data_IF_521334468342
#
_entry.id   IF_521334468342
#
_cell.length_a   1.000
_cell.length_b   1.000
_cell.length_c   1.000
_cell.angle_alpha   90.00
_cell.angle_beta   90.00
_cell.angle_gamma   90.00
#
_symmetry.space_group_name_H-M   'P 1'
#
loop_
_entity.id
_entity.type
_entity.pdbx_description
1 polymer ?
#
# COMPACT_ATOMS: atom_id res chain seq x y z
N UNK A 1 -13.12 9.50 -12.08
CA UNK A 1 -12.25 10.06 -10.67
C UNK A 1 -10.78 9.61 -10.90
N UNK A 2 -10.52 11.03 -10.84
CA UNK A 2 -8.59 11.01 -11.11
C UNK A 2 -7.70 11.00 -9.83
N UNK A 3 -6.90 10.46 -10.26
CA UNK A 3 -5.72 10.65 -8.82
C UNK A 3 -5.74 11.87 -8.41
N UNK A 4 -5.25 12.99 -8.37
CA UNK A 4 -5.81 14.35 -8.27
C UNK A 4 -6.84 14.55 -7.40
N UNK A 5 -7.89 13.82 -7.54
CA UNK A 5 -9.12 13.98 -6.64
C UNK A 5 -9.12 13.15 -5.67
N UNK A 6 -8.71 11.98 -5.43
CA UNK A 6 -8.32 11.38 -4.69
C UNK A 6 -7.31 11.81 -3.70
N UNK A 7 -6.21 12.45 -3.72
CA UNK A 7 -5.25 13.15 -2.95
C UNK A 7 -5.90 14.49 -2.59
N UNK A 8 -7.04 15.18 -2.65
CA UNK A 8 -7.66 16.11 -1.92
C UNK A 8 -7.91 15.56 -0.86
N UNK A 9 -8.58 14.10 -0.59
CA UNK A 9 -9.13 13.29 0.23
C UNK A 9 -8.50 12.76 1.56
N UNK A 10 -7.85 13.47 2.21
CA UNK A 10 -7.13 12.87 2.92
C UNK A 10 -7.57 12.98 4.33
N UNK A 11 -7.21 11.89 5.05
CA UNK A 11 -7.44 11.37 5.84
C UNK A 11 -6.52 10.87 7.23
N UNK A 12 -7.19 11.51 8.44
CA UNK A 12 -6.12 11.08 9.61
C UNK A 12 -6.37 9.29 9.95
N UNK A 13 -5.50 8.37 9.89
CA UNK A 13 -6.25 6.94 9.69
C UNK A 13 -6.87 6.53 10.71
N UNK A 14 -6.31 6.80 12.10
CA UNK A 14 -7.65 6.62 13.05
C UNK A 14 -8.61 7.31 13.83
N UNK A 15 -8.91 8.34 12.88
CA UNK A 15 -10.05 8.80 12.76
C UNK A 15 -11.36 8.82 12.17
N UNK A 16 -10.81 8.08 10.75
CA UNK A 16 -11.90 7.69 10.49
C UNK A 16 -12.93 7.15 11.32
N UNK A 17 -14.39 7.33 10.78
CA UNK A 17 -15.75 6.60 11.47
C UNK A 17 -15.73 5.16 11.04
N UNK A 18 -15.35 4.61 9.72
CA UNK A 18 -14.68 3.34 9.97
C UNK A 18 -14.04 2.07 10.58
N UNK A 19 -14.67 1.64 11.82
CA UNK A 19 -14.02 1.02 12.64
C UNK A 19 -13.30 0.19 12.03
N UNK A 20 -13.63 -0.28 11.30
CA UNK A 20 -13.00 -2.07 10.30
C UNK A 20 -11.92 -0.91 9.60
N UNK A 21 -11.75 0.16 9.24
CA UNK A 21 -10.95 0.61 8.59
C UNK A 21 -9.42 0.78 8.94
N UNK A 22 -9.70 1.64 10.58
CA UNK A 22 -9.02 2.12 11.84
C UNK A 22 -8.42 0.53 12.09
N UNK A 23 -8.80 -0.39 12.35
CA UNK A 23 -8.59 -2.14 12.60
C UNK A 23 -7.21 -2.34 12.19
N UNK A 24 -7.67 -2.06 10.35
CA UNK A 24 -6.67 -2.68 9.29
C UNK A 24 -5.68 -1.62 9.42
N UNK A 25 -5.63 -0.34 9.57
CA UNK A 25 -4.44 0.61 9.37
C UNK A 25 -3.95 0.40 11.07
N UNK A 26 -4.13 0.27 11.97
CA UNK A 26 -3.70 -0.85 13.39
C UNK A 26 -2.72 -1.39 13.02
N UNK A 27 -3.55 -2.43 12.40
CA UNK A 27 -3.03 -3.70 11.75
C UNK A 27 -1.48 -3.57 11.06
N UNK A 28 -1.76 -2.70 9.96
CA UNK A 28 -0.34 -2.88 9.12
C UNK A 28 0.82 -1.47 10.02
N UNK A 29 -0.08 -0.48 11.07
CA UNK A 29 1.11 0.10 11.47
C UNK A 29 1.85 -1.21 13.04
N UNK A 30 1.01 -2.03 13.56
CA UNK A 30 1.77 -2.32 14.50
C UNK A 30 2.00 -4.01 14.91
N UNK A 31 1.21 -4.93 13.68
CA UNK A 31 1.04 -5.87 14.22
C UNK A 31 1.60 -6.97 12.40
N UNK A 32 1.18 -6.41 11.56
CA UNK A 32 1.86 -6.69 10.21
C UNK A 32 3.03 -7.54 10.26
N UNK A 33 3.74 -9.06 9.92
CA UNK A 33 5.27 -9.32 10.26
C UNK A 33 5.74 -8.10 8.95
N UNK A 34 7.08 -8.25 9.49
CA UNK A 34 8.52 -7.41 9.08
C UNK A 34 8.47 -6.32 9.96
N UNK A 35 7.64 -5.37 10.26
CA UNK A 35 7.42 -4.23 11.16
C UNK A 35 8.35 -4.42 12.31
N UNK A 36 9.27 -3.32 12.60
CA UNK A 36 9.83 -3.57 13.84
C UNK A 36 8.31 -2.73 14.99
N UNK A 37 8.20 -3.29 15.58
CA UNK A 37 6.92 -3.84 16.60
C UNK A 37 6.97 -5.12 17.65
N UNK A 38 7.36 -4.59 19.06
CA UNK A 38 7.19 -5.60 19.71
C UNK A 38 5.59 -7.09 19.66
N UNK A 39 4.71 -6.15 19.11
CA UNK A 39 3.11 -6.93 18.55
C UNK A 39 3.07 -7.40 17.03
N UNK A 40 4.21 -7.48 16.35
CA UNK A 40 4.18 -7.92 14.87
C UNK A 40 4.41 -9.93 14.82
N UNK A 41 4.08 -9.55 13.89
CA UNK A 41 3.65 -10.99 13.70
C UNK A 41 4.62 -11.94 13.57
N UNK A 42 5.86 -12.79 13.75
CA UNK A 42 6.67 -13.64 14.13
C UNK A 42 7.03 -14.24 13.05
N UNK A 43 6.19 -14.89 12.11
CA UNK A 43 6.33 -15.60 11.04
C UNK A 43 7.23 -15.43 10.01
N UNK A 44 7.77 -16.53 9.71
CA UNK A 44 9.05 -16.12 8.89
C UNK A 44 8.15 -16.77 7.83
N UNK A 45 7.38 -17.06 7.33
CA UNK A 45 6.54 -17.53 6.27
C UNK A 45 5.68 -16.74 5.25
N UNK A 46 6.16 -15.10 5.84
CA UNK A 46 5.64 -14.09 5.27
C UNK A 46 6.07 -13.75 3.89
N UNK A 47 7.37 -14.14 2.92
CA UNK A 47 7.29 -14.45 1.49
C UNK A 47 6.27 -15.22 0.65
N UNK A 48 6.05 -16.40 1.04
CA UNK A 48 5.65 -17.22 0.84
C UNK A 48 3.79 -16.87 0.55
N UNK A 49 3.33 -16.13 1.61
CA UNK A 49 2.17 -15.73 1.78
C UNK A 49 2.14 -14.29 1.11
N UNK A 50 3.16 -13.50 0.80
CA UNK A 50 2.93 -12.71 0.17
C UNK A 50 2.83 -12.93 -1.64
N UNK A 51 3.41 -13.64 -1.92
CA UNK A 51 3.26 -14.87 -3.16
C UNK A 51 2.11 -15.31 -3.62
N UNK A 52 1.35 -15.56 -2.34
CA UNK A 52 -0.02 -15.89 -2.44
C UNK A 52 -0.93 -14.70 -2.94
N UNK A 53 -0.66 -13.81 -1.72
CA UNK A 53 -1.86 -12.25 -2.23
C UNK A 53 -0.99 -12.05 -3.32
N UNK A 54 -0.28 -12.02 -4.09
CA UNK A 54 0.05 -11.41 -5.40
C UNK A 54 -0.61 -12.23 -6.58
N UNK A 55 -0.30 -13.50 -6.19
CA UNK A 55 -0.46 -14.66 -7.61
C UNK A 55 -1.62 -14.16 -8.51
N UNK A 56 -2.99 -13.58 -8.07
CA UNK A 56 -3.84 -12.53 -9.11
C UNK A 56 -3.63 -11.50 -9.65
N UNK A 57 -2.62 -10.89 -9.29
CA UNK A 57 -2.53 -9.33 -9.74
C UNK A 57 -2.21 -9.46 -11.27
N UNK A 58 -1.88 -8.81 -12.12
CA UNK A 58 -1.12 -8.68 -13.43
C UNK A 58 0.02 -8.04 -13.13
N UNK A 59 0.77 -8.56 -14.27
CA UNK A 59 2.05 -8.28 -14.07
C UNK A 59 2.30 -6.52 -14.74
N UNK A 60 1.23 -5.80 -14.83
CA UNK A 60 1.75 -4.34 -15.26
C UNK A 60 0.71 -3.77 -14.18
N UNK A 61 0.93 -4.11 -13.04
CA UNK A 61 -0.17 -3.30 -11.95
C UNK A 61 0.98 -2.88 -10.92
N UNK A 62 2.19 -3.46 -10.80
CA UNK A 62 3.00 -3.48 -10.26
C UNK A 62 4.52 -3.67 -10.13
N UNK A 63 5.46 -2.31 -9.70
CA UNK A 63 6.77 -2.65 -9.40
C UNK A 63 7.53 -2.65 -8.34
N UNK A 64 8.80 -2.90 -8.01
CA UNK A 64 9.46 -2.70 -7.04
C UNK A 64 10.80 -2.19 -7.99
N UNK A 65 10.83 -0.94 -6.95
CA UNK A 65 12.52 -0.20 -7.88
C UNK A 65 13.93 -0.06 -6.92
N UNK A 66 14.62 -0.39 -7.75
CA UNK A 66 15.80 -0.20 -6.15
C UNK A 66 16.52 1.20 -5.60
N UNK A 67 16.61 2.65 -6.53
CA UNK A 67 16.92 3.59 -6.47
C UNK A 67 15.85 4.94 -6.24
N UNK A 68 14.62 4.93 -6.78
CA UNK A 68 14.15 6.29 -6.52
C UNK A 68 12.47 5.95 -7.91
N UNK A 69 11.61 6.52 -7.49
CA UNK A 69 10.16 6.31 -7.95
C UNK A 69 10.34 6.77 -9.42
N UNK A 70 10.14 5.81 -10.48
CA UNK A 70 10.19 5.85 -11.44
C UNK A 70 9.44 7.27 -12.28
N UNK A 71 10.26 7.96 -13.66
CA UNK A 71 9.57 9.21 -14.57
C UNK A 71 8.09 9.10 -14.31
N UNK A 72 7.02 10.56 -14.57
CA UNK A 72 5.61 10.03 -14.90
C UNK A 72 5.30 9.57 -16.09
N UNK A 73 6.50 9.68 -16.93
CA UNK A 73 6.01 8.84 -18.18
C UNK A 73 5.87 7.17 -17.76
N UNK A 74 6.96 6.70 -17.01
CA UNK A 74 6.37 5.16 -16.29
C UNK A 74 5.51 5.24 -15.85
N UNK A 75 5.17 6.02 -14.36
CA UNK A 75 4.10 5.91 -14.00
C UNK A 75 2.58 5.82 -14.78
N UNK A 76 2.75 6.55 -15.73
CA UNK A 76 1.43 6.86 -16.49
C UNK A 76 1.10 5.06 -16.86
N UNK A 77 1.81 3.96 -16.91
CA UNK A 77 2.25 2.38 -17.25
C UNK A 77 0.98 2.37 -16.19
N UNK A 78 1.04 2.76 -14.73
CA UNK A 78 0.77 1.72 -13.98
C UNK A 78 -0.98 2.62 -13.43
N UNK A 79 -1.05 3.88 -13.91
CA UNK A 79 -1.92 4.40 -13.94
C UNK A 79 -1.57 5.01 -12.76
N UNK A 80 -0.74 5.76 -12.32
CA UNK A 80 -0.02 6.51 -11.09
C UNK A 80 0.05 7.62 -11.21
N UNK A 81 -0.50 8.49 -11.82
CA UNK A 81 -0.31 10.31 -12.19
C UNK A 81 -1.68 10.63 -12.04
N UNK A 82 -1.29 11.88 -11.75
CA UNK A 82 -2.08 12.87 -11.40
C UNK A 82 -3.34 12.84 -11.94
N UNK A 83 -3.46 12.91 -13.62
CA UNK A 83 -4.15 12.74 -15.06
C UNK A 83 -4.77 11.58 -14.84
N UNK A 84 -4.61 10.56 -14.38
CA UNK A 84 -5.19 9.34 -14.68
C UNK A 84 -6.73 8.78 -14.29
N UNK A 85 -7.22 8.24 -15.01
CA UNK A 85 -8.53 8.03 -13.95
C UNK A 85 -8.44 6.56 -13.56
N UNK A 86 -8.92 6.33 -12.19
CA UNK A 86 -8.90 5.10 -11.55
C UNK A 86 -10.52 4.68 -11.60
N UNK A 87 -10.54 3.62 -12.54
CA UNK A 87 -11.87 2.41 -12.86
C UNK A 87 -12.18 1.55 -11.37
N UNK A 88 -12.90 0.76 -11.56
CA UNK A 88 -13.70 -0.03 -10.44
C UNK A 88 -13.08 -0.87 -9.96
N UNK A 89 -11.57 -1.72 -10.92
CA UNK A 89 -11.04 -2.55 -10.59
C UNK A 89 -9.51 -2.31 -10.45
N UNK A 90 -8.91 -1.46 -10.60
CA UNK A 90 -7.98 -0.39 -10.81
C UNK A 90 -7.51 -0.65 -9.35
N UNK A 91 -5.66 -1.35 -9.58
CA UNK A 91 -5.16 -1.62 -8.23
C UNK A 91 -3.38 -1.52 -8.54
N UNK A 92 -2.97 -0.63 -8.45
CA UNK A 92 -0.84 -0.66 -8.71
C UNK A 92 -0.29 -0.10 -7.69
N UNK A 93 0.83 -0.37 -7.65
CA UNK A 93 1.53 0.44 -6.63
C UNK A 93 3.24 0.47 -7.43
N UNK A 94 3.72 1.08 -7.00
CA UNK A 94 5.18 1.19 -7.04
C UNK A 94 6.14 1.80 -5.73
N UNK A 95 6.96 0.76 -5.66
CA UNK A 95 7.85 0.66 -4.32
C UNK A 95 9.25 0.94 -4.62
N UNK A 96 9.77 1.62 -3.65
CA UNK A 96 11.48 1.65 -3.67
C UNK A 96 11.68 0.64 -2.32
N UNK A 97 12.03 -0.48 -2.71
CA UNK A 97 13.49 -1.12 -1.68
C UNK A 97 14.39 -0.21 -1.23
N UNK A 98 14.69 -0.60 0.37
CA UNK A 98 15.65 -0.02 1.04
C UNK A 98 17.17 -0.71 0.69
N UNK A 99 17.04 -1.99 0.03
CA UNK A 99 18.57 -2.46 -0.50
C UNK A 99 18.12 -3.51 -1.12
N UNK A 100 18.91 -4.41 -1.85
CA UNK A 100 18.84 -5.79 -2.37
C UNK A 100 18.55 -6.72 -1.41
N UNK A 101 18.59 -6.99 -0.31
CA UNK A 101 18.04 -7.82 0.29
C UNK A 101 16.84 -7.79 1.26
N UNK A 102 16.36 -6.72 0.92
CA UNK A 102 15.07 -6.46 1.20
C UNK A 102 13.39 -7.26 0.33
N UNK A 103 13.41 -8.36 1.11
CA UNK A 103 11.89 -8.91 0.20
C UNK A 103 10.81 -7.94 -0.34
N UNK A 104 10.05 -7.99 -1.05
CA UNK A 104 9.20 -7.35 -1.92
C UNK A 104 7.82 -7.29 -0.48
N UNK A 105 8.18 -8.45 0.17
CA UNK A 105 6.74 -8.19 1.27
C UNK A 105 7.04 -7.27 2.42
N UNK A 106 8.31 -7.18 2.84
CA UNK A 106 8.90 -6.20 3.53
C UNK A 106 9.03 -4.72 2.93
N UNK A 107 9.30 -5.03 1.71
CA UNK A 107 9.01 -3.54 1.43
C UNK A 107 7.58 -3.31 0.95
N UNK A 108 6.53 -3.58 0.66
CA UNK A 108 5.43 -3.63 0.56
C UNK A 108 4.63 -2.51 1.91
N UNK A 109 4.73 -3.67 3.32
CA UNK A 109 4.49 -3.65 4.27
C UNK A 109 5.48 -2.21 5.18
N UNK A 110 6.13 -2.37 4.88
CA UNK A 110 6.97 -0.83 5.40
C UNK A 110 6.51 0.76 4.30
N UNK A 111 6.81 0.60 3.80
CA UNK A 111 6.02 1.64 2.68
C UNK A 111 4.41 1.81 3.41
N UNK A 112 3.70 1.05 3.31
CA UNK A 112 2.23 1.05 3.77
C UNK A 112 2.18 1.56 5.37
N UNK A 113 3.25 1.31 6.04
CA UNK A 113 3.09 1.33 7.25
C UNK A 113 3.53 2.60 7.61
N UNK A 114 4.98 3.18 7.10
CA UNK A 114 5.18 4.51 6.73
C UNK A 114 4.11 5.46 6.16
N UNK A 115 3.84 5.77 5.53
CA UNK A 115 2.16 5.90 4.66
C UNK A 115 0.93 6.37 6.05
N UNK A 116 0.66 5.86 6.77
CA UNK A 116 -0.20 5.68 7.93
C UNK A 116 0.61 6.47 9.07
N UNK A 117 1.81 6.12 9.45
CA UNK A 117 2.39 6.54 10.34
C UNK A 117 2.44 8.14 10.14
N UNK A 118 2.88 8.14 8.72
CA UNK A 118 3.35 9.98 8.05
C UNK A 118 1.94 10.82 7.78
N UNK A 119 0.56 10.54 8.05
CA UNK A 119 -0.45 10.80 7.50
C UNK A 119 -0.58 10.81 5.91
N UNK A 120 0.09 10.19 4.82
CA UNK A 120 -0.56 10.26 3.92
C UNK A 120 -0.77 8.68 3.18
N UNK A 121 -2.10 9.06 3.42
CA UNK A 121 -3.25 8.21 3.09
C UNK A 121 -4.17 9.25 2.99
N UNK A 122 -4.84 8.79 1.57
CA UNK A 122 -6.06 9.27 1.09
C UNK A 122 -7.47 8.31 0.66
N UNK A 123 -8.51 9.15 1.21
CA UNK A 123 -9.11 7.91 0.80
C UNK A 123 -10.55 8.42 0.23
N UNK A 124 -11.28 7.61 -0.94
CA UNK A 124 -12.35 7.80 -1.38
C UNK A 124 -13.41 6.49 -1.11
N UNK A 125 -14.58 7.01 -0.43
CA UNK A 125 -15.65 5.64 -0.53
C UNK A 125 -16.67 6.00 -1.83
N UNK A 126 -16.69 4.64 -2.38
CA UNK A 126 -17.92 4.72 -3.47
C UNK A 126 -18.87 3.83 -3.12
N UNK A 127 -19.91 3.58 -3.84
CA UNK A 127 -21.36 2.80 -3.67
C UNK A 127 -20.44 1.35 -2.63
N UNK A 128 -20.23 0.92 -3.33
CA UNK A 128 -19.63 -0.62 -3.68
C UNK A 128 -18.13 -0.61 -3.09
N UNK A 129 -17.32 0.48 -3.21
CA UNK A 129 -15.66 0.63 -2.90
C UNK A 129 -14.85 1.45 -2.40
N UNK A 130 -14.51 1.11 -1.10
CA UNK A 130 -13.56 2.41 -0.80
C UNK A 130 -12.10 2.21 -1.40
N UNK A 131 -11.54 3.10 -2.04
CA UNK A 131 -9.92 3.30 -2.32
C UNK A 131 -9.44 3.89 -1.33
N UNK A 132 -8.07 3.54 -1.30
CA UNK A 132 -7.04 3.85 -0.82
C UNK A 132 -5.83 4.42 -1.33
N UNK A 133 -5.23 5.35 -1.37
CA UNK A 133 -4.07 5.73 -1.89
C UNK A 133 -3.05 6.18 -0.79
N UNK A 134 -1.97 5.48 -0.61
CA UNK A 134 -1.36 5.83 0.09
C UNK A 134 0.54 6.22 -0.99
N UNK A 135 1.16 7.22 0.29
CA UNK A 135 2.51 7.57 -0.55
C UNK A 135 3.07 7.25 0.44
N UNK A 136 4.61 7.58 0.42
CA UNK A 136 5.70 7.47 1.17
C UNK A 136 6.69 8.29 0.83
N UNK A 137 7.17 9.24 1.54
CA UNK A 137 8.52 9.62 1.95
C UNK A 137 9.76 9.63 2.06
N UNK A 138 10.78 9.68 1.89
CA UNK A 138 11.74 9.56 2.59
C UNK A 138 12.42 10.90 3.34
N UNK A 139 13.25 11.28 4.51
CA UNK A 139 13.48 12.49 4.85
C UNK A 139 14.03 13.21 4.04
N UNK A 140 14.45 13.05 2.72
CA UNK A 140 14.36 14.23 2.33
C UNK A 140 13.50 14.58 1.55
N UNK A 141 12.12 13.93 1.42
CA UNK A 141 10.97 14.52 1.40
C UNK A 141 10.63 13.63 -0.40
N UNK A 142 11.70 12.98 -0.81
CA UNK A 142 11.61 12.73 -2.24
C UNK A 142 10.91 11.13 -2.02
N UNK A 143 9.64 11.07 -3.22
CA UNK A 143 8.74 10.02 -2.98
C UNK A 143 9.06 8.75 -3.36
N UNK A 144 9.28 7.56 -2.01
CA UNK A 144 9.42 6.04 -2.40
C UNK A 144 8.26 4.99 -2.90
N UNK A 145 6.87 5.29 -2.58
CA UNK A 145 6.34 4.63 -2.57
C UNK A 145 4.85 5.16 -3.46
N UNK A 146 3.92 4.66 -4.15
CA UNK A 146 2.98 5.24 -4.76
C UNK A 146 1.71 4.00 -4.62
N UNK A 147 1.05 3.73 -3.62
CA UNK A 147 -0.16 2.73 -3.67
C UNK A 147 -1.38 3.22 -3.76
N UNK A 148 -1.82 2.09 -4.76
CA UNK A 148 -3.59 2.06 -5.04
C UNK A 148 -4.04 0.93 -4.96
N UNK A 149 -4.83 0.89 -3.63
CA UNK A 149 -5.63 -0.48 -3.68
C UNK A 149 -7.05 -0.17 -2.80
N UNK A 150 -8.20 -1.18 -3.19
CA UNK A 150 -9.05 -0.88 -2.26
C UNK A 150 -9.06 -1.44 -0.49
N UNK A 151 -9.88 -0.81 0.28
CA UNK A 151 -10.06 -1.80 1.13
C UNK A 151 -9.97 -3.32 1.31
N UNK A 152 -10.60 -3.55 0.35
CA UNK A 152 -10.65 -5.53 0.57
C UNK A 152 -9.45 -5.76 0.33
N UNK A 153 -8.69 -5.14 -1.40
CA UNK A 153 -7.26 -5.43 -1.18
C UNK A 153 -6.50 -5.54 0.21
N UNK A 154 -6.84 -4.57 1.12
CA UNK A 154 -5.91 -4.90 2.57
C UNK A 154 -5.95 -5.78 3.45
N UNK A 155 -7.50 -5.85 3.04
CA UNK A 155 -8.44 -6.80 4.14
C UNK A 155 -7.94 -8.43 3.82
N UNK A 156 -7.46 -8.83 2.35
CA UNK A 156 -7.11 -10.06 2.02
C UNK A 156 -5.84 -10.14 2.50
N UNK A 157 -4.50 -9.18 2.25
CA UNK A 157 -3.37 -9.06 2.48
C UNK A 157 -3.75 -9.34 4.05
N UNK A 158 -3.89 -8.81 4.82
CA UNK A 158 -4.30 -9.27 6.53
C UNK A 158 -4.67 -10.82 6.65
N UNK A 159 -5.93 -11.19 5.86
CA UNK A 159 -5.68 -12.67 6.48
C UNK A 159 -4.89 -13.25 5.56
N UNK A 160 -4.18 -13.16 4.35
CA UNK A 160 -3.13 -14.05 4.03
C UNK A 160 -1.90 -13.88 5.66
N UNK A 161 -1.34 -12.87 6.11
CA UNK A 161 -0.21 -12.50 6.83
C UNK A 161 -0.29 -13.43 7.80
N UNK A 162 -2.26 -13.46 8.81
CA UNK A 162 -2.66 -13.97 9.55
C UNK A 162 -2.69 -15.43 9.61
N UNK A 163 -2.61 -15.50 8.94
CA UNK A 163 -3.00 -17.36 8.29
C UNK A 163 -1.51 -17.95 8.71
N UNK A 164 -2.15 -19.13 9.72
CA UNK A 164 -1.06 -20.08 10.41
C UNK A 164 -0.53 -21.21 9.32
N UNK A 165 0.27 -21.12 8.78
CA UNK A 165 0.57 -22.00 7.44
C UNK A 165 1.84 -22.60 7.82
#
# INVERSE_FOLDING_TARGET
>A
MKISEIKTHNICPFEVKDSRLRLLFSFFLHKAPTVDSRLAIKSKKYDVKWKSYIKNWKEKTYRFYSKQIPSENILTQYKLTETKEVGNKDRAFVCVKKGPTESDCECFIRHLRNSIAHGFVFMVAKKNRTYLFFEDYNKNKNRMAIILVSKSDLEKLKIEMERDT
#
